data_IF_789289330551
#
_entry.id   IF_789289330551
#
_cell.length_a   1.000
_cell.length_b   1.000
_cell.length_c   1.000
_cell.angle_alpha   90.00
_cell.angle_beta   90.00
_cell.angle_gamma   90.00
#
_symmetry.space_group_name_H-M   'P 1'
#
loop_
_entity.id
_entity.type
_entity.pdbx_description
1 polymer ?
#
# COMPACT_ATOMS: atom_id res chain seq x y z
N UNK A 1 -19.70 -2.68 8.11
CA UNK A 1 -19.46 -1.74 8.63
C UNK A 1 -19.97 -0.46 7.66
N UNK A 2 -20.14 0.43 8.16
CA UNK A 2 -20.84 1.21 7.15
C UNK A 2 -20.02 3.05 7.38
N UNK A 3 -19.46 2.89 8.73
CA UNK A 3 -19.15 4.16 9.12
C UNK A 3 -18.44 3.79 10.69
N UNK A 4 -16.62 4.20 10.96
CA UNK A 4 -16.21 4.16 11.70
C UNK A 4 -16.07 5.71 11.88
N UNK A 5 -15.70 5.86 13.17
CA UNK A 5 -15.17 7.13 13.72
C UNK A 5 -14.32 7.31 15.34
N UNK A 6 -13.28 8.08 14.97
CA UNK A 6 -12.54 8.21 16.42
C UNK A 6 -12.76 9.72 17.43
N UNK A 7 -12.71 9.49 18.73
CA UNK A 7 -13.29 10.50 19.24
C UNK A 7 -11.83 11.43 19.13
N UNK A 8 -12.19 12.93 18.93
CA UNK A 8 -11.74 13.82 18.82
C UNK A 8 -9.43 14.15 19.88
N UNK A 9 -10.18 13.32 20.90
CA UNK A 9 -9.36 13.23 22.68
C UNK A 9 -8.27 12.10 22.29
N UNK A 10 -8.81 11.13 21.16
CA UNK A 10 -7.63 10.23 20.84
C UNK A 10 -6.24 10.28 20.69
N UNK A 11 -5.39 10.15 21.06
CA UNK A 11 -3.87 9.84 21.77
C UNK A 11 -3.37 9.28 20.84
N UNK A 12 -3.27 7.95 20.22
CA UNK A 12 -3.08 6.84 19.70
C UNK A 12 -3.06 6.86 18.18
N UNK A 13 -4.14 6.84 17.65
CA UNK A 13 -4.85 6.73 16.42
C UNK A 13 -5.67 8.27 15.76
N UNK A 14 -5.44 8.07 14.78
CA UNK A 14 -5.65 9.04 13.88
C UNK A 14 -6.64 8.46 13.05
N UNK A 15 -7.62 8.99 12.31
CA UNK A 15 -8.64 8.93 10.70
C UNK A 15 -8.50 9.95 9.52
N UNK A 16 -8.23 9.47 8.41
CA UNK A 16 -8.01 10.24 7.39
C UNK A 16 -8.77 9.77 6.04
N UNK A 17 -9.28 9.83 5.02
CA UNK A 17 -9.38 9.23 4.21
C UNK A 17 -9.99 8.08 4.31
N UNK A 18 -10.59 7.91 5.61
CA UNK A 18 -11.58 6.52 5.47
C UNK A 18 -10.43 5.72 5.88
N UNK A 19 -9.14 5.89 6.16
CA UNK A 19 -7.78 4.85 7.13
C UNK A 19 -7.78 5.66 8.30
N UNK A 20 -7.48 4.43 9.09
CA UNK A 20 -7.03 4.43 10.65
C UNK A 20 -5.83 4.66 10.85
N UNK A 21 -4.52 5.21 11.14
CA UNK A 21 -3.44 5.12 11.45
C UNK A 21 -2.75 5.69 12.66
N UNK A 22 -1.90 4.76 13.47
CA UNK A 22 -1.14 5.49 14.14
C UNK A 22 -0.25 6.17 14.68
N UNK A 23 -0.34 7.55 15.24
CA UNK A 23 0.39 8.74 15.26
C UNK A 23 1.90 8.60 15.48
N UNK A 24 2.61 7.58 16.59
CA UNK A 24 3.41 7.89 16.87
C UNK A 24 4.71 7.24 15.57
N UNK A 25 4.29 6.33 14.91
CA UNK A 25 5.03 5.64 13.64
C UNK A 25 4.61 5.47 12.40
N UNK A 26 3.43 5.98 11.89
CA UNK A 26 2.10 6.50 10.60
C UNK A 26 2.13 4.53 10.15
N UNK A 27 2.18 3.35 11.38
CA UNK A 27 1.50 2.47 10.90
C UNK A 27 -0.20 2.49 10.18
N UNK A 28 -0.13 2.28 9.32
CA UNK A 28 -1.77 2.01 8.48
C UNK A 28 -2.34 0.53 9.75
N UNK A 29 -3.52 1.38 10.09
CA UNK A 29 -4.09 -0.06 11.15
C UNK A 29 -5.79 -0.64 9.88
N UNK A 30 -6.22 0.11 9.76
CA UNK A 30 -7.23 -0.07 9.24
C UNK A 30 -7.45 0.52 7.87
N UNK A 31 -8.40 0.04 6.56
CA UNK A 31 -9.14 0.87 5.72
C UNK A 31 -10.39 0.43 5.69
N UNK A 32 -11.38 1.81 5.30
CA UNK A 32 -12.73 1.25 5.13
C UNK A 32 -12.65 1.69 3.71
N UNK A 33 -13.13 1.01 2.73
CA UNK A 33 -13.54 1.32 1.61
C UNK A 33 -14.63 0.96 1.28
N UNK A 34 -15.07 2.65 0.67
CA UNK A 34 -16.14 3.42 0.77
C UNK A 34 -15.95 3.67 -1.08
N UNK A 35 -15.10 4.14 -1.11
CA UNK A 35 -14.92 4.36 -3.05
C UNK A 35 -14.08 3.68 -3.74
N UNK A 36 -14.41 4.12 -5.24
CA UNK A 36 -13.16 3.68 -6.15
C UNK A 36 -11.98 4.03 -5.62
N UNK A 37 -11.21 5.35 -5.33
CA UNK A 37 -10.62 5.57 -5.76
C UNK A 37 -10.16 5.41 -3.57
N UNK A 38 -9.44 4.95 -3.54
CA UNK A 38 -8.23 4.85 -1.96
C UNK A 38 -7.43 5.32 -1.79
N UNK A 39 -7.02 6.43 -1.01
CA UNK A 39 -6.55 7.13 -1.02
C UNK A 39 -5.78 7.28 0.18
N UNK A 40 -4.19 6.34 0.44
CA UNK A 40 -3.36 6.34 1.61
C UNK A 40 -2.94 7.77 1.93
N UNK A 41 -3.10 8.25 3.45
CA UNK A 41 -2.97 9.34 3.95
C UNK A 41 -1.40 9.83 3.85
N UNK A 42 -0.90 10.95 3.70
CA UNK A 42 0.40 11.61 3.54
C UNK A 42 1.51 10.90 4.58
N UNK A 43 0.51 10.49 5.51
CA UNK A 43 1.22 10.23 7.27
C UNK A 43 1.74 8.92 7.23
N UNK A 44 1.11 8.15 6.60
CA UNK A 44 1.65 6.38 6.73
C UNK A 44 2.91 6.89 6.48
N UNK A 45 3.36 5.87 6.74
CA UNK A 45 4.83 5.03 6.75
C UNK A 45 5.15 3.94 6.71
N UNK A 46 4.49 3.14 7.41
CA UNK A 46 4.47 1.64 7.06
C UNK A 46 3.24 1.14 6.94
N UNK A 47 2.66 0.04 6.42
CA UNK A 47 2.11 -0.94 5.89
C UNK A 47 2.27 -2.18 5.79
N UNK A 48 1.52 -2.94 6.66
CA UNK A 48 2.22 -4.38 7.23
C UNK A 48 0.95 -5.61 6.62
N UNK A 49 1.06 -6.77 7.44
CA UNK A 49 0.01 -7.51 7.46
C UNK A 49 -1.14 -7.80 8.57
N UNK A 50 -0.94 -6.35 9.39
CA UNK A 50 -2.00 -6.94 10.33
C UNK A 50 -2.82 -5.77 9.85
N UNK A 51 -2.78 -5.03 8.84
CA UNK A 51 -4.06 -3.92 8.31
C UNK A 51 -5.49 -4.70 8.37
N UNK A 52 -6.50 -4.14 8.97
CA UNK A 52 -7.55 -4.22 8.76
C UNK A 52 -8.36 -3.56 7.46
N UNK A 53 -8.99 -4.52 6.49
CA UNK A 53 -9.70 -3.90 5.57
C UNK A 53 -11.34 -4.28 5.42
N UNK A 54 -11.72 -3.15 5.96
CA UNK A 54 -12.98 -3.48 6.51
C UNK A 54 -13.95 -2.96 4.47
N UNK A 55 -14.60 -4.12 3.68
CA UNK A 55 -14.77 -3.90 2.77
C UNK A 55 -14.30 -4.48 1.66
N UNK A 56 -14.48 -4.88 0.31
CA UNK A 56 -13.30 -5.55 -0.39
C UNK A 56 -12.84 -4.86 -1.49
N UNK A 57 -11.45 -5.08 -1.71
CA UNK A 57 -10.73 -4.19 -2.77
C UNK A 57 -10.84 -5.18 -3.83
N UNK A 58 -11.05 -4.63 -5.16
CA UNK A 58 -11.42 -5.38 -6.34
C UNK A 58 -10.75 -4.65 -7.44
N UNK A 59 -11.38 -5.29 -8.54
CA UNK A 59 -10.91 -4.72 -10.54
C UNK A 59 -10.96 -3.22 -10.03
N UNK A 60 -12.17 -2.64 -9.54
CA UNK A 60 -12.73 -1.62 -9.60
C UNK A 60 -11.99 -0.74 -8.84
N UNK A 61 -11.16 -0.49 -7.70
CA UNK A 61 -10.52 0.37 -7.13
C UNK A 61 -9.36 0.67 -7.20
N UNK A 62 -8.73 1.62 -7.06
CA UNK A 62 -7.70 2.76 -7.52
C UNK A 62 -6.76 2.57 -5.69
N UNK A 63 -5.75 2.01 -5.43
CA UNK A 63 -5.32 2.23 -4.72
C UNK A 63 -3.92 3.61 -4.30
N UNK A 64 -4.02 4.35 -3.85
CA UNK A 64 -3.08 5.32 -4.01
C UNK A 64 -1.83 5.40 -2.74
N UNK A 65 -0.39 4.82 -3.32
CA UNK A 65 0.89 4.57 -1.96
C UNK A 65 0.97 5.78 -2.20
N UNK A 66 1.12 6.60 -1.06
CA UNK A 66 1.71 8.17 -0.75
C UNK A 66 3.43 7.60 -1.07
N UNK A 67 4.15 8.82 -1.53
CA UNK A 67 5.62 9.16 -1.07
C UNK A 67 6.24 8.62 0.27
N UNK A 68 5.35 8.80 0.89
CA UNK A 68 5.39 8.65 2.49
C UNK A 68 5.47 7.21 3.11
N UNK A 69 4.87 6.24 2.52
CA UNK A 69 4.90 5.11 2.64
C UNK A 69 6.74 4.45 2.51
N UNK A 70 7.53 4.17 3.49
CA UNK A 70 8.60 3.75 3.49
C UNK A 70 9.19 2.27 3.40
N UNK A 71 8.14 1.31 3.84
CA UNK A 71 8.35 0.45 4.66
C UNK A 71 6.85 -0.85 4.28
N UNK A 72 6.97 -1.21 3.67
CA UNK A 72 5.97 -2.43 3.34
C UNK A 72 6.13 -4.00 3.96
N UNK A 73 5.77 -4.72 4.93
CA UNK A 73 5.85 -6.02 5.47
C UNK A 73 5.32 -7.02 4.05
N UNK A 74 5.52 -8.16 4.04
CA UNK A 74 5.30 -9.44 2.97
C UNK A 74 3.39 -9.36 3.51
N UNK A 75 2.98 -10.07 2.84
CA UNK A 75 1.45 -10.27 2.58
C UNK A 75 0.61 -8.93 3.05
N UNK A 76 1.06 -7.35 2.55
CA UNK A 76 0.23 -6.38 2.98
C UNK A 76 -0.67 -6.25 1.74
N UNK A 77 -1.75 -5.60 2.40
CA UNK A 77 -3.26 -5.31 1.85
C UNK A 77 -3.60 -5.62 0.39
N UNK A 78 -2.62 -5.97 -0.89
CA UNK A 78 -3.06 -5.92 -2.13
C UNK A 78 -3.59 -7.35 -2.53
N UNK A 79 -4.51 -8.38 -2.03
CA UNK A 79 -4.66 -9.69 -2.62
C UNK A 79 -5.65 -9.13 -3.99
N UNK A 80 -5.91 -8.41 -4.34
CA UNK A 80 -7.36 -8.22 -5.28
C UNK A 80 -6.61 -7.78 -6.59
N UNK A 81 -7.85 -7.71 -7.60
CA UNK A 81 -6.94 -6.75 -9.32
C UNK A 81 -6.70 -5.53 -9.11
N UNK A 82 -6.86 -5.18 -7.78
CA UNK A 82 -6.94 -3.11 -7.87
C UNK A 82 -5.91 -2.86 -8.84
N UNK A 83 -6.14 -1.85 -9.18
CA UNK A 83 -4.88 -1.18 -9.52
C UNK A 83 -4.10 -0.19 -8.52
N UNK A 84 -2.85 -0.35 -8.72
CA UNK A 84 -2.29 0.17 -7.81
C UNK A 84 -0.78 1.20 -8.26
N UNK A 85 -1.52 2.73 -7.44
CA UNK A 85 -0.93 3.84 -7.96
C UNK A 85 0.50 4.27 -6.60
N UNK A 86 1.94 4.08 -7.12
CA UNK A 86 2.79 4.72 -6.18
C UNK A 86 3.50 5.72 -6.66
N UNK A 87 3.07 7.04 -5.61
CA UNK A 87 3.28 8.25 -5.77
C UNK A 87 5.18 8.48 -5.46
N UNK A 88 5.72 7.94 -5.09
CA UNK A 88 7.17 7.67 -4.50
C UNK A 88 8.24 7.23 -5.54
N UNK A 89 9.04 8.38 -5.61
CA UNK A 89 10.00 8.55 -6.66
C UNK A 89 11.09 6.85 -6.45
N UNK A 90 10.67 6.81 -4.90
CA UNK A 90 12.18 5.26 -4.86
C UNK A 90 10.52 4.15 -3.94
N UNK A 91 10.49 3.20 -4.63
CA UNK A 91 9.67 1.71 -3.99
C UNK A 91 9.87 2.28 -2.59
N UNK A 92 8.96 1.95 -1.98
CA UNK A 92 9.39 0.91 -0.03
C UNK A 92 10.51 0.11 -0.22
N UNK A 93 10.79 -0.02 0.99
CA UNK A 93 11.65 -1.04 0.90
C UNK A 93 10.99 -2.54 2.13
N UNK A 94 10.83 -3.40 1.18
CA UNK A 94 10.23 -4.79 1.88
C UNK A 94 10.92 -5.24 2.76
N UNK A 95 9.48 -5.65 3.96
CA UNK A 95 10.52 -6.39 4.88
C UNK A 95 10.10 -7.55 5.33
N UNK A 96 10.81 -9.09 5.19
CA UNK A 96 10.31 -9.94 5.13
C UNK A 96 10.07 -10.52 6.80
N UNK A 97 9.35 -10.91 6.42
CA UNK A 97 8.81 -11.79 7.97
C UNK A 97 8.96 -13.62 8.02
N UNK A 98 9.40 -14.16 6.81
CA UNK A 98 9.56 -15.59 6.84
C UNK A 98 11.03 -15.71 5.84
N UNK A 99 12.08 -16.33 6.57
CA UNK A 99 12.97 -16.59 5.88
C UNK A 99 12.74 -17.39 4.73
N UNK A 100 12.93 -16.64 3.07
CA UNK A 100 12.78 -17.90 1.88
C UNK A 100 11.60 -18.11 1.12
N UNK A 101 10.90 -17.45 1.13
CA UNK A 101 9.52 -17.34 0.66
C UNK A 101 8.77 -15.98 0.61
N UNK A 102 9.30 -15.56 -0.48
CA UNK A 102 9.36 -13.41 -0.96
C UNK A 102 8.52 -13.42 -1.67
N UNK A 103 7.03 -14.11 -2.50
CA UNK A 103 6.37 -14.42 -3.29
C UNK A 103 5.37 -13.12 -3.16
N UNK A 104 5.03 -12.71 -2.00
CA UNK A 104 3.95 -11.98 -2.16
C UNK A 104 4.33 -10.54 -2.01
N UNK A 105 5.14 -9.71 -1.48
CA UNK A 105 5.43 -8.75 -1.04
C UNK A 105 5.45 -7.50 -2.60
N UNK A 106 5.16 -8.18 -3.50
CA UNK A 106 5.31 -7.08 -4.71
C UNK A 106 3.90 -7.47 -5.62
N UNK A 107 2.97 -6.22 -5.68
CA UNK A 107 1.75 -6.28 -6.61
C UNK A 107 2.27 -6.63 -7.81
N UNK A 108 3.50 -7.30 -8.21
CA UNK A 108 3.39 -7.90 -10.00
C UNK A 108 2.70 -8.13 -10.84
N UNK A 109 1.26 -8.65 -10.27
CA UNK A 109 0.19 -9.52 -11.45
C UNK A 109 -0.89 -8.19 -11.15
N UNK A 110 -0.83 -7.15 -10.41
CA UNK A 110 -1.71 -6.13 -10.57
C UNK A 110 -1.66 -5.11 -11.69
N UNK A 111 -2.38 -4.48 -12.43
CA UNK A 111 -2.22 -3.19 -13.08
C UNK A 111 -1.52 -2.27 -12.09
N UNK A 112 -0.24 -1.65 -12.34
CA UNK A 112 0.66 -0.69 -11.37
C UNK A 112 1.30 0.62 -12.34
N UNK A 113 0.70 1.89 -11.61
CA UNK A 113 1.14 3.10 -12.04
C UNK A 113 2.47 3.51 -11.20
N UNK A 114 3.27 3.84 -11.75
CA UNK A 114 4.66 4.84 -11.13
C UNK A 114 5.09 5.79 -11.78
N UNK A 115 5.31 7.10 -11.27
CA UNK A 115 6.11 8.12 -11.70
C UNK A 115 7.02 8.11 -13.26
N UNK A 116 6.47 8.70 -13.96
CA UNK A 116 7.86 8.33 -15.56
C UNK A 116 8.81 8.34 -15.11
N UNK A 117 9.87 9.01 -14.32
CA UNK A 117 11.22 9.07 -13.92
C UNK A 117 11.09 8.49 -13.35
N UNK A 118 10.81 7.51 -12.37
CA UNK A 118 10.56 6.55 -11.57
C UNK A 118 10.66 5.21 -12.01
N UNK A 119 10.20 4.80 -13.44
CA UNK A 119 9.95 3.40 -14.02
C UNK A 119 11.13 2.45 -13.76
N UNK A 120 12.81 3.01 -14.26
CA UNK A 120 13.65 2.71 -14.47
C UNK A 120 13.78 1.58 -12.86
N UNK A 121 13.58 2.57 -11.59
CA UNK A 121 13.76 2.45 -10.68
C UNK A 121 13.21 1.16 -10.11
N UNK A 122 11.43 1.44 -10.30
CA UNK A 122 10.55 0.09 -10.28
C UNK A 122 11.30 -1.35 -10.58
N UNK A 123 11.10 -0.71 -11.69
CA UNK A 123 11.46 -2.30 -12.97
C UNK A 123 12.66 -3.03 -11.74
N UNK A 124 14.48 -2.36 -11.36
CA UNK A 124 15.01 -2.58 -10.84
C UNK A 124 14.60 -3.02 -9.54
N UNK A 125 13.56 -2.43 -8.68
CA UNK A 125 13.39 -3.34 -7.48
C UNK A 125 12.94 -4.60 -7.34
N UNK A 126 11.48 -4.86 -8.51
CA UNK A 126 11.32 -6.07 -8.69
C UNK A 126 12.60 -6.80 -8.88
N UNK A 127 13.25 -6.85 -9.79
CA UNK A 127 14.10 -7.62 -10.46
C UNK A 127 15.06 -8.20 -9.11
N UNK A 128 15.77 -7.11 -8.21
CA UNK A 128 16.16 -7.07 -7.32
C UNK A 128 15.45 -8.21 -5.88
N UNK A 129 14.61 -8.82 -6.32
CA UNK A 129 13.63 -9.77 -5.50
C UNK A 129 13.05 -10.71 -6.37
N UNK A 130 14.57 -11.45 -6.62
CA UNK A 130 14.35 -12.95 -6.90
C UNK A 130 14.48 -13.09 -8.90
N UNK A 131 14.71 -11.90 -9.59
CA UNK A 131 14.68 -11.89 -11.15
C UNK A 131 12.90 -11.65 -11.34
N UNK A 132 11.56 -11.04 -10.32
CA UNK A 132 10.56 -10.64 -10.68
C UNK A 132 10.42 -9.60 -11.95
N UNK A 133 9.53 -9.39 -12.70
CA UNK A 133 8.77 -8.57 -13.42
C UNK A 133 7.28 -8.06 -13.08
N UNK A 134 7.25 -6.91 -13.62
CA UNK A 134 5.77 -6.68 -13.86
C UNK A 134 5.39 -7.19 -14.96
N UNK A 135 4.07 -7.79 -14.50
CA UNK A 135 3.01 -7.58 -15.26
C UNK A 135 2.40 -6.74 -16.25
N UNK A 136 2.02 -5.90 -15.63
CA UNK A 136 1.70 -4.68 -16.30
C UNK A 136 1.89 -3.02 -15.59
N UNK A 137 3.35 -2.75 -16.26
CA UNK A 137 3.37 -1.70 -15.26
C UNK A 137 3.42 -0.44 -16.58
N UNK A 138 2.64 0.93 -16.01
CA UNK A 138 2.60 1.94 -16.19
C UNK A 138 2.97 3.35 -15.89
N UNK A 139 3.13 4.20 -16.09
CA UNK A 139 3.50 5.66 -15.83
C UNK A 139 2.66 6.49 -15.64
N UNK A 140 2.35 7.24 -15.10
CA UNK A 140 2.12 9.09 -15.09
C UNK A 140 2.36 10.14 -14.67
#
# INVERSE_FOLDING_TARGET
ITKISLSSKNKVYKMKHNCIYRKSDGLLVAVLVKTKKINIPSKIKVIDDTVSVMGKIGTRNEVHIPKSVKKVVEYWMFYGDATIYFHGMKPPVIESQYDGNEFTALPIYNSVYVPKKAKKTYIKWAKDRDGLEWHDLHTF
#
